data_IF_718785575054
#
_entry.id   IF_718785575054
#
_cell.length_a   1.000
_cell.length_b   1.000
_cell.length_c   1.000
_cell.angle_alpha   90.00
_cell.angle_beta   90.00
_cell.angle_gamma   90.00
#
_symmetry.space_group_name_H-M   'P 1'
#
loop_
_entity.id
_entity.type
_entity.pdbx_description
1 polymer ?
#
# COMPACT_ATOMS: atom_id res chain seq x y z
N UNK A 1 -3.04 37.45 -15.95
CA UNK A 1 -2.89 36.55 -17.42
C UNK A 1 -2.87 37.33 -18.85
N UNK A 2 -2.12 37.04 -19.96
CA UNK A 2 -2.25 37.41 -21.29
C UNK A 2 -2.08 36.64 -22.18
N UNK A 3 -3.32 36.32 -22.96
CA UNK A 3 -2.93 35.34 -24.07
C UNK A 3 -2.67 35.98 -25.51
N UNK A 4 -1.77 35.60 -26.22
CA UNK A 4 -1.19 35.96 -27.12
C UNK A 4 -1.49 34.97 -28.50
N UNK A 5 -2.84 35.49 -28.93
CA UNK A 5 -2.95 35.11 -30.37
C UNK A 5 -2.02 35.33 -31.37
N UNK A 6 -0.93 34.33 -32.04
CA UNK A 6 0.06 34.42 -33.07
C UNK A 6 0.25 33.58 -34.21
N UNK A 7 0.35 33.65 -35.47
CA UNK A 7 0.52 32.41 -36.15
C UNK A 7 0.85 31.09 -35.72
N UNK A 8 1.77 31.00 -34.18
CA UNK A 8 1.77 29.61 -33.78
C UNK A 8 0.82 29.36 -32.66
N UNK A 9 0.05 30.28 -32.23
CA UNK A 9 -1.13 29.82 -31.47
C UNK A 9 -2.59 28.98 -32.33
N UNK A 10 -2.19 29.03 -33.42
CA UNK A 10 -2.94 27.91 -34.67
C UNK A 10 -2.68 26.35 -33.93
N UNK A 11 -1.74 26.23 -33.32
CA UNK A 11 -1.28 24.63 -32.85
C UNK A 11 -2.41 24.38 -31.60
N UNK A 12 -2.68 25.42 -31.09
CA UNK A 12 -3.31 25.48 -29.29
C UNK A 12 -4.82 24.50 -29.36
N UNK A 13 -4.94 25.47 -31.06
CA UNK A 13 -6.61 24.56 -31.19
C UNK A 13 -6.75 22.72 -31.48
N UNK A 14 -5.53 22.79 -31.82
CA UNK A 14 -5.01 20.59 -31.99
C UNK A 14 -4.84 20.28 -30.92
N UNK A 15 -4.86 20.61 -29.87
CA UNK A 15 -4.06 20.45 -28.71
C UNK A 15 -5.94 20.05 -27.84
N UNK A 16 -6.24 18.63 -28.02
CA UNK A 16 -7.13 18.13 -27.30
C UNK A 16 -7.77 18.84 -25.76
N UNK A 17 -6.64 19.11 -24.89
CA UNK A 17 -6.87 19.69 -23.79
C UNK A 17 -7.22 21.38 -24.02
N UNK A 18 -6.88 21.80 -24.92
CA UNK A 18 -8.06 23.12 -25.22
C UNK A 18 -9.02 22.66 -25.43
N UNK A 19 -9.17 22.10 -26.54
CA UNK A 19 -10.68 21.98 -26.75
C UNK A 19 -11.61 21.29 -25.62
N UNK A 20 -11.14 20.53 -24.79
CA UNK A 20 -11.84 20.49 -23.99
C UNK A 20 -12.43 21.37 -22.97
N UNK A 21 -10.91 22.32 -22.31
CA UNK A 21 -11.36 23.72 -21.89
C UNK A 21 -12.12 24.05 -22.74
N UNK A 22 -12.44 24.56 -23.94
CA UNK A 22 -13.48 25.61 -24.52
C UNK A 22 -15.12 24.88 -24.61
N UNK A 23 -15.20 23.58 -24.32
CA UNK A 23 -16.45 22.73 -24.11
C UNK A 23 -16.57 22.95 -22.60
N UNK A 24 -16.01 23.24 -21.59
CA UNK A 24 -15.90 23.00 -20.32
C UNK A 24 -16.35 24.18 -19.74
N UNK A 25 -15.82 25.21 -20.28
CA UNK A 25 -16.01 27.16 -20.21
C UNK A 25 -17.27 27.19 -20.63
N UNK A 26 -17.82 27.17 -22.37
CA UNK A 26 -18.90 27.05 -22.85
C UNK A 26 -20.49 26.17 -21.84
N UNK A 27 -20.03 24.93 -21.42
CA UNK A 27 -21.06 24.40 -20.48
C UNK A 27 -21.03 24.73 -19.01
N UNK A 28 -20.34 25.44 -18.72
CA UNK A 28 -19.84 26.47 -17.30
C UNK A 28 -20.26 24.97 -15.83
N UNK A 29 -19.71 24.03 -15.83
CA UNK A 29 -19.61 22.45 -15.41
C UNK A 29 -18.54 22.55 -14.11
N UNK A 30 -18.27 23.90 -13.87
CA UNK A 30 -17.53 24.18 -12.60
C UNK A 30 -17.80 23.22 -11.32
N UNK A 31 -19.27 23.11 -10.81
CA UNK A 31 -19.41 22.15 -9.96
C UNK A 31 -19.28 20.50 -10.15
N UNK A 32 -19.63 20.46 -11.53
CA UNK A 32 -19.27 19.35 -11.94
C UNK A 32 -17.54 18.68 -12.02
N UNK A 33 -17.06 19.28 -12.69
CA UNK A 33 -15.54 19.06 -12.46
C UNK A 33 -15.16 19.36 -11.11
N UNK A 34 -15.21 19.96 -10.10
CA UNK A 34 -14.91 19.96 -8.86
C UNK A 34 -15.39 18.72 -8.05
N UNK A 35 -16.56 18.02 -8.25
CA UNK A 35 -16.95 16.50 -7.38
C UNK A 35 -16.29 15.31 -8.32
N UNK A 36 -16.15 15.92 -9.61
CA UNK A 36 -15.28 15.02 -10.41
C UNK A 36 -13.47 15.15 -9.85
N UNK A 37 -13.05 16.03 -9.29
CA UNK A 37 -11.69 16.01 -9.00
C UNK A 37 -11.94 15.83 -7.80
N UNK A 38 -12.59 15.88 -6.79
CA UNK A 38 -12.55 15.23 -5.51
C UNK A 38 -12.90 13.57 -5.30
N UNK A 39 -13.57 13.19 -6.05
CA UNK A 39 -13.81 11.48 -6.67
C UNK A 39 -13.14 10.42 -7.40
N UNK A 40 -12.13 11.77 -7.97
CA UNK A 40 -10.67 11.04 -8.72
C UNK A 40 -9.46 10.87 -7.82
N UNK A 41 -9.11 11.99 -6.95
CA UNK A 41 -8.59 11.76 -5.96
C UNK A 41 -8.37 11.01 -4.94
N UNK A 42 -10.20 10.60 -4.37
CA UNK A 42 -10.60 9.86 -3.27
C UNK A 42 -9.63 8.45 -3.81
N UNK A 43 -10.84 7.99 -5.53
CA UNK A 43 -10.48 6.84 -5.95
C UNK A 43 -8.72 7.10 -6.14
N UNK A 44 -7.78 7.06 -6.76
CA UNK A 44 -6.83 7.54 -6.87
C UNK A 44 -5.74 6.89 -5.27
N UNK A 45 -6.10 7.45 -4.64
CA UNK A 45 -5.56 6.74 -3.29
C UNK A 45 -5.89 5.75 -2.40
N UNK A 46 -7.61 5.09 -2.69
CA UNK A 46 -7.60 4.17 -2.26
C UNK A 46 -6.75 2.95 -3.42
N UNK A 47 -7.00 3.29 -4.62
CA UNK A 47 -5.95 2.25 -5.71
C UNK A 47 -4.38 2.54 -5.04
N UNK A 48 -3.91 3.51 -4.70
CA UNK A 48 -2.68 3.53 -3.80
C UNK A 48 -2.27 2.68 -2.48
N UNK A 49 -3.78 2.90 -1.81
CA UNK A 49 -3.35 2.06 -0.65
C UNK A 49 -3.15 0.57 -0.67
N UNK A 50 -4.41 0.19 -1.73
CA UNK A 50 -4.69 -1.26 -1.88
C UNK A 50 -3.41 -1.71 -2.20
N UNK A 51 -2.18 -1.22 -3.49
CA UNK A 51 -1.35 -1.72 -3.64
C UNK A 51 -0.21 -1.53 -3.04
N UNK A 52 -0.30 -0.97 -2.13
CA UNK A 52 0.84 -0.87 -0.13
C UNK A 52 0.72 -2.15 0.06
N UNK A 53 -0.58 -2.18 0.21
CA UNK A 53 -1.04 -3.66 1.30
C UNK A 53 -0.60 -4.96 0.10
N UNK A 54 -1.19 -5.05 -1.17
CA UNK A 54 -0.11 -5.92 -1.73
C UNK A 54 0.51 -6.27 -1.68
N UNK A 55 1.61 -5.21 -2.01
CA UNK A 55 3.50 -5.60 -1.77
C UNK A 55 3.94 -5.61 -0.85
N UNK A 56 2.92 -5.16 0.70
CA UNK A 56 3.60 -5.49 1.98
C UNK A 56 3.25 -7.19 1.88
N UNK A 57 2.16 -7.88 1.89
CA UNK A 57 1.45 -8.92 1.72
C UNK A 57 2.45 -10.20 1.24
N UNK A 58 2.90 -9.82 -0.14
CA UNK A 58 3.55 -10.23 -0.83
C UNK A 58 5.36 -10.29 -0.67
N UNK A 59 5.20 -9.26 -0.10
CA UNK A 59 6.97 -9.17 1.28
C UNK A 59 6.74 -10.60 1.58
N UNK A 60 5.73 -10.20 2.88
CA UNK A 60 5.11 -11.14 3.71
C UNK A 60 5.02 -12.28 3.53
N UNK A 61 4.56 -12.75 2.09
CA UNK A 61 4.33 -14.17 1.97
C UNK A 61 6.44 -14.79 1.44
N UNK A 62 6.98 -14.10 1.31
CA UNK A 62 8.20 -15.13 0.75
C UNK A 62 8.24 -15.41 1.64
N UNK A 63 8.54 -15.39 3.16
CA UNK A 63 8.88 -15.53 4.11
C UNK A 63 7.95 -16.53 5.10
N UNK A 64 6.62 -16.61 4.66
CA UNK A 64 5.29 -17.31 5.69
C UNK A 64 5.53 -18.84 5.56
N UNK A 65 5.78 -19.51 4.75
CA UNK A 65 5.76 -20.71 5.11
C UNK A 65 7.22 -21.04 5.46
N UNK A 66 8.01 -20.49 5.56
CA UNK A 66 9.17 -20.62 7.01
C UNK A 66 9.08 -20.29 8.32
N UNK A 67 8.20 -19.50 8.41
CA UNK A 67 7.86 -18.46 9.58
C UNK A 67 6.64 -19.44 10.47
N UNK A 68 5.50 -20.22 9.57
CA UNK A 68 4.92 -20.48 9.99
C UNK A 68 5.29 -21.99 10.54
N UNK A 69 6.33 -22.65 9.46
CA UNK A 69 7.17 -23.42 9.91
C UNK A 69 8.03 -23.36 11.27
N UNK A 70 8.34 -22.87 11.27
CA UNK A 70 9.51 -22.47 12.08
C UNK A 70 8.55 -22.31 14.10
N UNK A 71 6.99 -21.42 13.39
CA UNK A 71 6.08 -21.45 14.98
C UNK A 71 5.42 -22.79 14.90
N UNK A 72 5.14 -23.68 13.95
CA UNK A 72 4.38 -25.07 14.33
C UNK A 72 5.42 -25.65 15.30
N UNK A 73 6.90 -25.94 14.97
CA UNK A 73 7.55 -26.50 15.37
C UNK A 73 7.88 -26.22 16.50
N UNK A 74 7.69 -25.04 17.32
CA UNK A 74 7.99 -24.53 18.61
C UNK A 74 6.96 -24.76 19.55
N UNK A 75 5.72 -24.58 18.82
CA UNK A 75 4.49 -24.83 19.51
C UNK A 75 4.23 -25.95 19.88
N UNK A 76 4.45 -27.08 18.78
CA UNK A 76 4.27 -28.20 19.08
C UNK A 76 5.05 -29.07 20.28
N UNK A 77 6.41 -27.82 20.31
CA UNK A 77 7.40 -28.30 21.16
C UNK A 77 7.06 -28.44 23.07
N UNK A 78 5.58 -28.05 23.00
CA UNK A 78 5.39 -27.33 24.16
C UNK A 78 6.25 -26.63 25.31
N UNK A 79 7.12 -26.11 25.68
CA UNK A 79 8.30 -25.84 25.60
C UNK A 79 7.63 -25.00 27.43
N UNK A 80 8.62 -25.32 28.23
CA UNK A 80 8.10 -25.27 29.59
C UNK A 80 9.75 -24.48 30.23
N UNK A 81 9.73 -23.42 31.10
CA UNK A 81 11.04 -22.67 31.48
C UNK A 81 11.22 -23.61 32.50
N UNK A 82 12.88 -23.69 32.31
CA UNK A 82 13.09 -24.44 33.11
C UNK A 82 13.35 -26.10 33.21
N UNK A 83 12.64 -26.63 32.29
CA UNK A 83 12.66 -27.88 31.81
C UNK A 83 13.88 -28.90 31.99
N UNK A 84 14.66 -28.06 31.23
CA UNK A 84 15.78 -29.21 30.62
C UNK A 84 16.81 -29.04 32.30
N UNK A 85 16.42 -27.91 33.14
CA UNK A 85 17.48 -28.18 34.44
C UNK A 85 16.93 -29.34 35.52
N UNK A 86 15.58 -29.28 35.12
CA UNK A 86 14.64 -30.56 35.62
C UNK A 86 14.67 -31.75 35.08
N UNK A 87 14.69 -32.12 34.29
CA UNK A 87 15.06 -33.36 33.42
C UNK A 87 16.81 -33.88 33.71
N UNK A 88 17.51 -33.01 33.83
CA UNK A 88 18.91 -32.98 34.21
C UNK A 88 19.10 -33.96 35.43
N UNK A 89 18.16 -33.12 36.18
CA UNK A 89 18.12 -33.67 37.78
C UNK A 89 17.65 -34.70 37.67
N UNK A 90 16.34 -34.77 37.15
CA UNK A 90 15.61 -36.37 37.14
C UNK A 90 16.40 -37.41 36.52
N UNK A 91 17.56 -37.10 35.29
CA UNK A 91 18.00 -38.10 34.64
C UNK A 91 19.30 -38.35 35.58
N UNK A 92 19.75 -37.47 36.61
CA UNK A 92 20.90 -37.99 37.59
C UNK A 92 20.16 -39.09 38.37
N UNK A 93 19.24 -38.51 38.73
CA UNK A 93 18.55 -39.58 40.18
C UNK A 93 18.29 -41.02 39.55
N UNK A 94 17.89 -40.95 38.44
CA UNK A 94 17.63 -42.46 37.63
C UNK A 94 18.49 -43.11 37.32
N UNK A 95 19.26 -42.64 36.49
CA UNK A 95 20.58 -43.16 36.08
C UNK A 95 21.65 -44.02 36.91
N UNK A 96 21.55 -42.97 38.29
CA UNK A 96 22.29 -43.51 39.56
C UNK A 96 21.72 -44.36 40.26
N UNK A 97 20.26 -44.69 40.13
CA UNK A 97 19.36 -45.68 41.26
C UNK A 97 19.37 -46.62 41.42
N UNK A 98 20.11 -47.88 40.65
CA UNK A 98 20.38 -48.72 40.70
C UNK A 98 21.82 -48.74 41.43
N UNK A 99 23.14 -47.96 41.46
CA UNK A 99 23.96 -47.84 42.26
C UNK A 99 24.36 -47.91 44.01
N UNK A 100 23.05 -46.57 43.70
CA UNK A 100 22.90 -45.96 45.05
C UNK A 100 21.93 -47.36 46.07
N UNK A 101 20.91 -47.98 45.07
CA UNK A 101 20.32 -49.13 45.70
C UNK A 101 21.49 -50.25 45.77
N UNK A 102 22.34 -50.04 45.30
CA UNK A 102 23.79 -51.01 45.56
C UNK A 102 24.05 -50.97 46.34
N UNK A 103 24.60 -49.88 46.87
CA UNK A 103 25.48 -49.30 47.79
C UNK A 103 24.67 -49.10 49.12
N UNK A 104 23.64 -48.95 48.83
CA UNK A 104 23.00 -48.86 50.68
C UNK A 104 22.29 -50.23 51.14
N UNK A 105 21.98 -51.15 49.63
CA UNK A 105 22.20 -52.74 50.02
C UNK A 105 23.43 -53.47 51.18
N UNK A 106 24.49 -52.96 50.48
CA UNK A 106 25.84 -53.50 50.73
C UNK A 106 25.93 -52.88 51.60
N UNK A 107 25.91 -51.40 52.42
CA UNK A 107 25.85 -51.37 53.72
C UNK A 107 25.25 -51.71 54.88
N UNK A 108 23.64 -51.77 54.26
CA UNK A 108 23.13 -52.92 55.53
C UNK A 108 23.81 -54.01 55.51
N UNK A 109 24.20 -55.34 54.26
CA UNK A 109 25.10 -56.16 54.85
C UNK A 109 26.13 -56.47 55.48
N UNK A 110 27.00 -54.92 55.09
CA UNK A 110 27.92 -55.02 56.07
C UNK A 110 27.23 -54.80 57.70
N UNK A 111 26.23 -53.79 58.16
CA UNK A 111 25.88 -53.74 59.14
C UNK A 111 25.36 -54.61 59.78
N UNK A 112 24.36 -55.51 58.98
CA UNK A 112 23.41 -56.55 59.61
C UNK A 112 23.43 -57.83 59.55
N UNK A 113 24.49 -58.27 58.48
CA UNK A 113 24.62 -59.25 57.82
C UNK A 113 24.75 -60.56 59.01
N UNK A 114 23.75 -61.89 58.60
CA UNK A 114 23.84 -62.77 59.48
C UNK A 114 24.93 -63.56 59.75
N UNK A 115 26.11 -63.27 59.68
CA UNK A 115 27.48 -64.16 59.60
C UNK A 115 28.44 -62.82 59.92
N UNK A 116 28.62 -62.36 60.65
CA UNK A 116 30.01 -61.12 61.27
C UNK A 116 29.88 -59.93 60.68
N UNK A 117 28.65 -59.62 60.86
CA UNK A 117 28.81 -57.90 60.47
C UNK A 117 28.66 -57.40 61.50
N UNK A 118 28.54 -55.72 61.69
CA UNK A 118 29.61 -54.60 62.40
C UNK A 118 28.74 -55.15 63.34
N UNK A 119 27.45 -54.70 63.69
CA UNK A 119 26.51 -54.81 64.55
C UNK A 119 26.40 -56.22 65.53
N UNK A 120 26.41 -57.20 64.65
CA UNK A 120 26.54 -58.75 66.04
C UNK A 120 27.79 -58.55 66.33
N UNK A 121 28.74 -58.24 65.82
CA UNK A 121 30.21 -57.94 66.55
C UNK A 121 30.46 -56.98 67.58
N UNK A 122 29.77 -56.04 67.59
CA UNK A 122 29.48 -54.95 68.68
C UNK A 122 28.63 -55.54 69.60
N UNK A 123 27.54 -56.64 69.35
CA UNK A 123 26.42 -57.30 70.06
C UNK A 123 27.45 -57.99 71.06
N UNK A 124 28.54 -59.19 70.20
CA UNK A 124 28.70 -59.99 71.37
C UNK A 124 30.42 -59.68 72.04
N UNK A 125 30.53 -58.04 71.76
CA UNK A 125 31.38 -57.90 72.70
C UNK A 125 31.06 -57.13 74.49
N UNK A 126 31.52 -58.15 75.34
CA UNK A 126 31.26 -57.81 77.13
C UNK A 126 32.49 -57.80 77.35
N UNK A 127 32.46 -56.39 77.97
CA UNK A 127 33.58 -55.27 78.66
C UNK A 127 32.83 -55.02 79.69
N UNK A 128 31.73 -55.61 80.29
CA UNK A 128 31.21 -54.67 81.72
C UNK A 128 32.01 -54.54 83.00
N UNK A 129 32.53 -55.53 82.91
CA UNK A 129 33.47 -56.04 84.02
C UNK A 129 34.76 -55.27 83.85
N UNK A 130 35.44 -55.54 83.03
CA UNK A 130 36.95 -55.27 82.51
C UNK A 130 36.98 -53.89 81.94
N UNK A 131 36.28 -52.73 81.31
CA UNK A 131 36.47 -51.69 81.02
C UNK A 131 34.65 -51.01 80.58
N UNK A 132 33.89 -50.56 82.08
CA UNK A 132 32.83 -50.01 81.66
C UNK A 132 32.63 -49.32 80.93
N UNK A 133 33.32 -47.97 80.81
CA UNK A 133 33.29 -46.56 79.93
C UNK A 133 34.16 -47.12 78.68
N UNK A 134 34.41 -48.08 77.96
CA UNK A 134 34.70 -48.91 77.21
C UNK A 134 33.23 -49.24 76.61
N UNK A 135 32.54 -50.23 77.73
CA UNK A 135 31.39 -50.91 77.07
C UNK A 135 30.25 -49.32 76.81
N UNK A 136 29.51 -49.09 77.31
CA UNK A 136 28.91 -47.21 77.14
C UNK A 136 29.15 -47.05 75.68
N UNK A 137 30.69 -46.95 75.19
CA UNK A 137 31.11 -46.25 74.07
C UNK A 137 30.46 -47.43 73.05
N UNK A 138 30.81 -49.00 73.10
CA UNK A 138 30.03 -49.70 72.15
C UNK A 138 28.79 -49.84 71.90
N UNK A 139 28.17 -49.59 73.12
CA UNK A 139 26.50 -49.48 72.95
C UNK A 139 26.36 -48.47 72.42
N UNK A 140 26.68 -47.31 72.54
CA UNK A 140 26.30 -45.87 72.08
C UNK A 140 26.53 -46.02 70.32
N UNK A 141 27.66 -46.67 70.06
CA UNK A 141 27.69 -47.10 68.40
C UNK A 141 27.03 -47.97 67.80
N UNK A 142 26.90 -49.15 68.88
CA UNK A 142 26.08 -50.14 68.20
C UNK A 142 24.75 -49.72 68.38
N UNK A 143 24.21 -48.54 68.75
CA UNK A 143 22.77 -48.17 68.72
C UNK A 143 22.64 -47.31 67.51
N UNK A 144 23.83 -46.19 67.06
CA UNK A 144 23.96 -45.06 66.17
C UNK A 144 23.75 -46.20 64.72
N UNK A 145 24.42 -47.22 64.77
CA UNK A 145 25.08 -47.88 63.52
C UNK A 145 23.52 -48.52 63.54
N UNK A 146 22.52 -49.63 64.20
CA UNK A 146 21.46 -50.07 64.42
C UNK A 146 19.92 -48.57 63.46
N UNK A 147 20.28 -47.58 63.70
CA UNK A 147 19.69 -46.09 63.65
C UNK A 147 19.83 -45.71 61.48
N UNK A 148 21.55 -46.05 61.64
CA UNK A 148 22.10 -45.70 60.20
C UNK A 148 21.39 -46.84 59.42
N UNK A 149 21.65 -48.19 59.60
CA UNK A 149 20.99 -49.26 59.16
C UNK A 149 19.67 -49.23 58.35
N UNK A 150 18.31 -48.99 59.73
CA UNK A 150 17.76 -48.77 59.41
C UNK A 150 17.14 -47.91 58.47
N UNK A 151 17.69 -46.80 58.27
CA UNK A 151 17.49 -45.09 57.77
C UNK A 151 18.33 -45.94 55.84
N UNK A 152 19.27 -46.74 55.78
CA UNK A 152 19.68 -46.95 54.94
C UNK A 152 18.59 -47.90 54.03
N UNK A 153 18.28 -48.96 54.84
CA UNK A 153 17.13 -49.57 54.33
C UNK A 153 15.64 -49.44 54.05
N UNK A 154 15.45 -48.06 54.40
CA UNK A 154 14.62 -47.29 54.41
C UNK A 154 14.60 -46.40 52.70
N UNK A 155 15.80 -46.34 52.40
CA UNK A 155 16.36 -45.42 51.53
C UNK A 155 16.50 -45.95 50.86
N UNK A 156 16.84 -47.28 50.43
CA UNK A 156 17.02 -48.31 49.56
C UNK A 156 15.26 -49.08 49.04
N UNK A 157 14.73 -48.90 49.72
CA UNK A 157 13.26 -49.06 49.53
C UNK A 157 12.41 -48.38 48.73
N UNK A 158 12.75 -46.85 49.00
CA UNK A 158 12.46 -45.79 48.41
C UNK A 158 12.89 -45.31 46.73
N UNK A 159 14.16 -45.91 46.60
CA UNK A 159 14.95 -45.60 44.95
C UNK A 159 14.30 -46.51 44.31
N UNK A 160 13.06 -45.71 43.45
CA UNK A 160 12.16 -46.20 42.21
C UNK A 160 13.60 -46.37 41.06
N UNK A 161 13.38 -47.50 40.12
CA UNK A 161 13.86 -47.52 39.39
C UNK A 161 13.48 -47.61 38.34
N UNK A 162 12.82 -46.75 37.63
CA UNK A 162 11.90 -46.84 36.24
C UNK A 162 12.44 -46.49 34.78
N UNK A 163 13.35 -47.57 34.12
CA UNK A 163 13.43 -47.52 33.01
C UNK A 163 12.87 -46.91 31.55
N UNK A 164 11.88 -46.94 31.55
CA UNK A 164 10.78 -46.30 30.85
C UNK A 164 10.20 -44.53 31.30
N UNK A 165 11.06 -44.91 32.44
CA UNK A 165 11.00 -42.98 32.42
C UNK A 165 12.06 -42.54 32.04
N UNK A 166 13.35 -42.73 32.26
CA UNK A 166 15.04 -42.53 31.94
C UNK A 166 14.79 -42.51 30.39
N UNK A 167 14.27 -43.52 29.86
CA UNK A 167 13.81 -43.35 28.58
C UNK A 167 13.48 -41.80 27.78
N UNK A 168 12.23 -41.89 28.31
CA UNK A 168 11.65 -40.75 27.81
C UNK A 168 12.00 -39.45 28.41
N UNK A 169 12.71 -39.37 29.82
CA UNK A 169 13.59 -38.00 30.21
C UNK A 169 14.69 -38.09 28.95
N UNK A 170 15.63 -38.46 28.74
CA UNK A 170 16.84 -38.60 27.57
C UNK A 170 16.03 -37.90 26.38
N UNK A 171 15.15 -38.46 25.55
CA UNK A 171 14.08 -38.62 24.36
C UNK A 171 13.98 -36.92 24.26
N UNK A 172 13.27 -36.78 26.02
CA UNK A 172 12.86 -35.55 25.58
C UNK A 172 13.88 -34.04 25.86
N UNK A 173 15.12 -34.40 26.64
CA UNK A 173 16.41 -33.61 26.60
C UNK A 173 16.85 -33.71 24.85
N UNK A 174 17.31 -34.80 24.55
CA UNK A 174 17.90 -34.44 23.36
C UNK A 174 16.90 -33.48 22.26
N UNK A 175 15.01 -34.03 22.63
CA UNK A 175 14.40 -33.19 21.41
C UNK A 175 14.96 -31.60 22.08
N UNK A 176 14.85 -31.08 23.19
CA UNK A 176 14.80 -29.34 23.56
C UNK A 176 16.19 -29.25 23.17
N UNK A 177 17.70 -30.12 23.53
CA UNK A 177 18.80 -30.08 22.50
C UNK A 177 18.65 -29.31 21.39
N UNK A 178 18.09 -30.09 20.49
CA UNK A 178 17.98 -30.27 19.31
C UNK A 178 17.23 -28.58 18.77
N UNK A 179 16.20 -28.68 19.37
CA UNK A 179 15.93 -27.22 19.41
C UNK A 179 16.49 -25.71 19.67
N UNK A 180 17.30 -25.82 20.71
CA UNK A 180 18.16 -25.31 21.53
C UNK A 180 19.30 -24.63 20.13
N UNK A 181 19.37 -25.96 19.84
CA UNK A 181 20.60 -25.94 18.47
C UNK A 181 19.78 -25.22 17.14
N UNK A 182 18.99 -25.78 16.75
CA UNK A 182 18.07 -25.45 15.37
C UNK A 182 18.02 -24.08 15.61
N UNK A 183 17.82 -23.25 16.83
CA UNK A 183 17.27 -22.25 16.48
C UNK A 183 18.17 -21.17 17.60
N UNK A 184 19.16 -21.41 17.55
CA UNK A 184 20.60 -21.40 18.01
C UNK A 184 20.39 -20.52 19.43
N UNK A 185 18.91 -20.84 20.26
CA UNK A 185 18.79 -20.47 21.63
C UNK A 185 19.53 -20.85 22.61
N UNK A 186 19.80 -19.89 23.88
CA UNK A 186 21.18 -20.27 24.93
C UNK A 186 19.69 -21.33 25.98
N UNK A 187 19.03 -20.80 25.76
CA UNK A 187 17.86 -21.74 27.01
C UNK A 187 16.26 -21.76 26.69
N UNK A 188 15.20 -22.76 27.27
CA UNK A 188 13.92 -22.67 26.90
C UNK A 188 13.12 -21.50 26.65
N UNK A 189 13.58 -20.64 27.81
CA UNK A 189 13.13 -18.70 27.92
C UNK A 189 13.25 -18.16 26.67
N UNK A 190 14.38 -18.60 25.81
CA UNK A 190 14.56 -17.50 24.36
C UNK A 190 13.93 -18.27 23.25
N UNK A 191 13.68 -20.04 23.40
CA UNK A 191 12.32 -20.73 22.90
C UNK A 191 11.18 -20.16 22.76
N UNK A 192 10.72 -19.74 23.79
CA UNK A 192 9.49 -19.79 24.01
C UNK A 192 9.11 -17.80 23.59
N UNK A 193 10.18 -16.94 23.69
CA UNK A 193 10.31 -15.87 23.56
C UNK A 193 10.15 -15.94 21.77
N UNK A 194 11.14 -16.66 21.35
CA UNK A 194 10.90 -16.78 19.93
C UNK A 194 9.80 -17.35 19.43
N UNK A 195 8.97 -18.40 19.95
CA UNK A 195 7.69 -19.08 19.60
C UNK A 195 6.68 -17.38 19.53
N UNK A 196 6.73 -16.81 20.33
CA UNK A 196 5.51 -15.67 20.82
C UNK A 196 5.85 -14.86 19.63
N UNK A 197 7.09 -14.28 19.40
CA UNK A 197 7.47 -13.21 17.83
C UNK A 197 6.73 -13.78 16.73
N UNK A 198 7.39 -15.49 16.93
CA UNK A 198 6.33 -15.93 15.22
C UNK A 198 5.43 -16.26 15.00
N UNK A 199 4.82 -16.39 16.60
CA UNK A 199 2.86 -15.98 16.85
C UNK A 199 2.43 -14.37 15.99
N UNK A 200 2.86 -13.88 16.24
CA UNK A 200 2.57 -12.66 16.04
C UNK A 200 2.74 -12.24 14.57
N UNK A 201 4.10 -12.77 14.28
CA UNK A 201 4.65 -12.50 12.42
C UNK A 201 3.26 -13.42 12.13
N UNK A 202 3.25 -14.18 12.36
CA UNK A 202 1.92 -15.33 11.66
C UNK A 202 0.66 -14.77 11.73
N UNK A 203 -0.10 -14.32 12.63
CA UNK A 203 -1.58 -13.41 13.00
C UNK A 203 -1.26 -12.01 12.18
N UNK A 204 0.42 -11.69 11.79
CA UNK A 204 0.20 -10.39 10.36
C UNK A 204 -0.42 -10.89 9.62
N UNK A 205 0.36 -12.12 9.28
CA UNK A 205 -0.18 -12.64 7.64
C UNK A 205 -1.47 -12.85 7.60
N UNK A 206 -2.21 -13.23 8.65
CA UNK A 206 -3.85 -13.65 8.27
C UNK A 206 -4.20 -12.13 8.31
N UNK A 207 -3.96 -11.12 8.58
CA UNK A 207 -5.03 -10.02 8.69
C UNK A 207 -4.75 -9.38 7.68
N UNK A 208 -3.74 -9.59 6.91
CA UNK A 208 -3.34 -8.69 4.86
C UNK A 208 -3.99 -9.03 4.10
N UNK A 209 -5.04 -10.32 4.50
CA UNK A 209 -6.23 -10.96 3.57
C UNK A 209 -7.40 -10.27 3.54
N UNK A 210 -7.89 -9.82 4.82
CA UNK A 210 -8.71 -8.98 5.60
C UNK A 210 -8.49 -7.25 4.85
N UNK A 211 -7.60 -6.99 5.66
CA UNK A 211 -7.29 -5.56 4.81
C UNK A 211 -7.32 -5.28 3.43
N UNK A 212 -6.64 -6.08 2.67
CA UNK A 212 -6.83 -6.01 1.29
C UNK A 212 -8.71 -6.09 0.63
N UNK A 213 -8.93 -7.56 1.12
CA UNK A 213 -10.43 -7.34 0.84
C UNK A 213 -11.35 -5.55 0.99
N UNK A 214 -11.05 -5.28 2.64
CA UNK A 214 -11.57 -4.27 2.73
C UNK A 214 -11.14 -2.92 1.95
N UNK A 215 -9.49 -3.11 1.45
CA UNK A 215 -9.11 -2.13 0.75
C UNK A 215 -9.44 -2.48 -1.07
N UNK A 216 -9.98 -3.17 -1.16
CA UNK A 216 -10.49 -3.45 -2.91
C UNK A 216 -11.80 -3.38 -2.78
N UNK A 217 -13.28 -3.10 -1.65
CA UNK A 217 -14.04 -2.54 -1.57
C UNK A 217 -14.24 -1.01 -1.32
N UNK A 218 -13.36 -1.06 -1.05
CA UNK A 218 -13.14 0.56 -0.69
C UNK A 218 -12.75 1.38 -2.33
N UNK A 219 -11.64 0.30 -3.03
CA UNK A 219 -11.81 1.24 -4.18
C UNK A 219 -12.69 0.79 -5.01
N UNK A 220 -13.62 -0.21 -5.00
CA UNK A 220 -14.63 -0.17 -6.08
C UNK A 220 -15.64 0.55 -5.73
N UNK A 221 -16.02 0.83 -4.63
CA UNK A 221 -17.04 2.06 -4.03
C UNK A 221 -16.55 3.25 -4.78
N UNK A 222 -15.41 3.51 -4.69
CA UNK A 222 -15.04 5.28 -4.84
C UNK A 222 -14.50 5.14 -6.53
N UNK A 223 -14.47 3.91 -6.79
CA UNK A 223 -14.37 3.53 -8.80
C UNK A 223 -16.34 4.06 -8.79
N UNK A 224 -17.12 3.38 -8.27
CA UNK A 224 -18.47 3.59 -8.66
C UNK A 224 -19.29 5.63 -8.41
N UNK A 225 -18.36 5.54 -7.61
CA UNK A 225 -18.74 7.01 -7.22
C UNK A 225 -18.26 8.35 -7.95
N UNK A 226 -17.01 7.71 -8.86
CA UNK A 226 -16.23 8.62 -9.96
C UNK A 226 -17.16 7.93 -11.37
N UNK A 227 -17.67 7.55 -11.34
CA UNK A 227 -18.02 7.02 -12.22
C UNK A 227 -19.18 7.76 -12.45
N UNK A 228 -20.32 7.68 -11.46
CA UNK A 228 -21.02 8.62 -11.87
C UNK A 228 -20.93 10.28 -11.83
N UNK A 229 -19.95 10.86 -11.02
CA UNK A 229 -19.20 12.07 -11.23
C UNK A 229 -18.89 11.94 -12.92
N UNK A 230 -17.72 11.06 -13.32
CA UNK A 230 -17.83 11.24 -15.12
C UNK A 230 -18.95 10.77 -15.91
N UNK A 231 -19.85 10.22 -15.48
CA UNK A 231 -21.50 10.71 -16.48
C UNK A 231 -22.23 11.70 -16.43
N UNK A 232 -22.20 12.55 -14.94
CA UNK A 232 -22.44 13.66 -15.12
C UNK A 232 -21.75 15.19 -15.76
N UNK A 233 -20.26 14.64 -15.61
CA UNK A 233 -19.54 15.63 -16.46
C UNK A 233 -19.66 15.67 -17.98
N UNK A 234 -19.64 14.48 -18.52
CA UNK A 234 -19.86 13.75 -19.56
C UNK A 234 -21.06 14.65 -20.71
N UNK A 235 -22.34 14.31 -19.78
CA UNK A 235 -23.35 14.92 -20.15
C UNK A 235 -23.61 16.54 -19.86
N UNK A 236 -22.58 17.12 -19.25
CA UNK A 236 -23.06 18.38 -19.12
C UNK A 236 -22.28 19.08 -20.82
N UNK A 237 -21.01 18.53 -20.91
CA UNK A 237 -20.37 18.16 -22.39
C UNK A 237 -21.25 18.47 -23.12
N UNK A 238 -21.47 16.99 -23.27
CA UNK A 238 -22.33 16.52 -24.54
C UNK A 238 -23.58 17.80 -24.69
N UNK A 239 -23.84 18.46 -23.65
CA UNK A 239 -25.76 18.71 -23.76
C UNK A 239 -25.03 20.32 -24.53
N UNK A 240 -23.49 20.93 -24.80
CA UNK A 240 -22.93 22.39 -25.49
C UNK A 240 -22.68 21.78 -26.98
N UNK A 241 -22.20 20.89 -27.25
CA UNK A 241 -21.26 20.39 -28.13
C UNK A 241 -22.38 21.22 -29.75
N UNK A 242 -22.83 20.24 -29.58
CA UNK A 242 -24.18 21.13 -30.48
C UNK A 242 -24.28 22.58 -30.57
N UNK A 243 -24.53 23.28 -29.70
CA UNK A 243 -25.13 24.86 -29.17
C UNK A 243 -23.42 25.45 -29.99
N UNK A 244 -22.45 25.01 -29.75
CA UNK A 244 -21.29 25.51 -29.90
C UNK A 244 -20.59 25.52 -31.32
N UNK A 245 -20.80 24.28 -31.88
CA UNK A 245 -21.10 23.95 -33.65
C UNK A 245 -21.74 25.02 -34.19
N UNK A 246 -23.02 25.03 -33.90
CA UNK A 246 -23.74 25.88 -34.36
C UNK A 246 -23.41 27.67 -34.25
N UNK A 247 -23.04 27.82 -33.59
CA UNK A 247 -22.53 29.05 -33.03
C UNK A 247 -21.02 29.35 -34.19
N UNK A 248 -20.05 28.53 -34.00
CA UNK A 248 -19.15 28.67 -34.61
C UNK A 248 -19.18 28.77 -36.70
N UNK A 249 -20.21 27.65 -36.72
CA UNK A 249 -20.46 27.89 -38.27
C UNK A 249 -20.99 29.03 -38.38
N UNK A 250 -21.83 29.71 -37.97
CA UNK A 250 -22.44 31.09 -37.95
C UNK A 250 -21.57 32.17 -38.20
N UNK A 251 -20.77 32.28 -37.20
CA UNK A 251 -19.72 33.25 -37.15
C UNK A 251 -18.64 32.83 -38.11
N UNK A 252 -18.30 31.91 -38.54
CA UNK A 252 -17.44 31.81 -39.45
C UNK A 252 -18.39 31.78 -41.08
N UNK A 253 -19.36 31.68 -41.19
CA UNK A 253 -20.16 32.23 -42.38
C UNK A 253 -20.01 33.85 -42.37
N UNK A 254 -19.61 34.45 -41.69
CA UNK A 254 -19.56 36.38 -41.61
C UNK A 254 -18.37 36.78 -41.80
N UNK A 255 -17.07 35.44 -41.76
CA UNK A 255 -15.85 36.02 -41.94
C UNK A 255 -15.04 35.10 -43.62
N UNK A 256 -16.53 35.03 -44.16
CA UNK A 256 -16.11 34.35 -45.63
C UNK A 256 -15.99 33.04 -45.60
N UNK A 257 -16.35 32.06 -44.65
CA UNK A 257 -15.91 30.42 -45.11
C UNK A 257 -17.73 30.12 -45.01
N UNK A 258 -17.95 30.64 -46.31
CA UNK A 258 -19.56 30.03 -46.04
C UNK A 258 -19.98 28.64 -46.24
N UNK A 259 -19.05 27.94 -46.62
CA UNK A 259 -19.75 26.10 -46.45
C UNK A 259 -19.08 25.60 -45.09
N UNK A 260 -18.38 26.63 -44.59
CA UNK A 260 -17.84 25.84 -43.07
C UNK A 260 -19.06 24.86 -42.89
N UNK A 261 -18.38 23.52 -42.10
CA UNK A 261 -19.30 22.96 -41.36
C UNK A 261 -17.90 22.42 -39.76
N UNK A 262 -18.41 22.65 -39.05
CA UNK A 262 -17.89 21.91 -37.60
C UNK A 262 -18.69 21.33 -37.15
N UNK A 263 -18.25 20.14 -36.73
CA UNK A 263 -18.26 18.83 -35.28
C UNK A 263 -17.14 18.84 -34.17
N UNK A 264 -17.79 18.93 -33.16
CA UNK A 264 -17.31 18.16 -31.79
C UNK A 264 -17.72 16.57 -31.44
N UNK A 265 -17.16 15.83 -31.46
CA UNK A 265 -16.79 14.60 -31.11
C UNK A 265 -16.34 14.27 -29.48
N UNK A 266 -17.32 13.53 -28.86
CA UNK A 266 -17.05 13.89 -27.42
C UNK A 266 -16.93 12.04 -27.15
N UNK A 267 -15.73 11.54 -27.09
CA UNK A 267 -15.77 9.76 -27.29
C UNK A 267 -15.28 9.63 -25.60
N UNK A 268 -16.51 8.98 -25.05
CA UNK A 268 -15.93 8.74 -23.48
C UNK A 268 -14.84 7.03 -23.77
N UNK A 269 -13.99 7.52 -22.37
CA UNK A 269 -12.68 6.59 -22.48
C UNK A 269 -12.82 5.66 -21.50
N UNK A 270 -12.30 4.28 -21.32
CA UNK A 270 -12.80 3.56 -20.26
C UNK A 270 -11.29 3.69 -18.83
N UNK A 271 -10.66 4.79 -19.22
CA UNK A 271 -9.64 5.46 -18.38
C UNK A 271 -10.15 6.82 -18.08
N UNK A 272 -10.18 7.01 -16.46
CA UNK A 272 -10.01 8.00 -15.65
C UNK A 272 -8.89 8.90 -15.76
N UNK A 273 -8.97 10.07 -16.36
CA UNK A 273 -7.77 10.62 -15.78
C UNK A 273 -8.16 11.77 -14.84
N UNK A 274 -7.45 12.87 -14.25
CA UNK A 274 -7.56 14.40 -13.88
C UNK A 274 -8.32 15.12 -14.49
N UNK A 275 -9.17 15.01 -15.96
CA UNK A 275 -9.64 16.06 -16.76
C UNK A 275 -11.11 15.44 -16.90
N UNK A 276 -11.71 14.57 -16.67
CA UNK A 276 -12.45 13.29 -17.22
C UNK A 276 -12.38 12.12 -17.52
N UNK A 277 -13.33 11.45 -18.27
CA UNK A 277 -13.29 10.23 -18.93
C UNK A 277 -13.58 10.84 -20.37
N UNK A 278 -13.48 11.63 -20.94
CA UNK A 278 -13.78 12.35 -22.37
C UNK A 278 -12.63 12.39 -23.02
N UNK A 279 -12.71 12.16 -24.28
CA UNK A 279 -11.70 12.11 -24.96
C UNK A 279 -12.47 13.56 -26.34
N UNK A 280 -11.94 14.50 -26.20
CA UNK A 280 -12.57 15.85 -27.27
C UNK A 280 -12.07 15.71 -28.70
N UNK A 281 -12.85 15.75 -29.52
CA UNK A 281 -11.99 16.06 -31.27
C UNK A 281 -12.62 17.36 -31.67
N UNK A 282 -12.57 18.11 -32.39
CA UNK A 282 -12.76 19.63 -33.26
C UNK A 282 -12.40 18.92 -34.20
N UNK A 283 -13.68 18.74 -35.17
CA UNK A 283 -13.31 18.70 -36.78
C UNK A 283 -14.08 19.65 -37.62
N UNK A 284 -13.25 19.97 -38.51
CA UNK A 284 -13.58 21.23 -39.47
C UNK A 284 -13.33 20.90 -40.77
N UNK A 285 -14.41 21.30 -41.71
CA UNK A 285 -14.51 21.20 -43.19
C UNK A 285 -14.69 23.10 -43.44
N UNK A 286 -14.03 23.79 -43.98
CA UNK A 286 -13.85 24.86 -45.00
C UNK A 286 -14.74 25.02 -46.39
N UNK A 287 -15.24 23.81 -46.76
CA UNK A 287 -15.75 23.57 -48.10
C UNK A 287 -16.49 22.55 -48.40
N UNK A 288 -17.77 22.12 -49.49
CA UNK A 288 -18.59 21.70 -49.35
C UNK A 288 -18.39 20.18 -49.87
N UNK A 289 -17.17 20.07 -50.19
CA UNK A 289 -16.38 19.34 -50.96
C UNK A 289 -16.14 18.29 -50.25
N UNK A 290 -15.55 18.67 -49.21
CA UNK A 290 -14.32 18.60 -48.39
C UNK A 290 -15.32 17.76 -46.81
N UNK A 291 -14.73 16.37 -46.49
CA UNK A 291 -15.04 15.80 -45.29
C UNK A 291 -14.48 16.14 -44.37
N UNK A 292 -15.03 16.08 -43.05
CA UNK A 292 -14.80 16.47 -41.59
C UNK A 292 -13.59 16.07 -41.58
N UNK A 293 -12.42 16.75 -41.01
CA UNK A 293 -10.86 16.13 -40.85
C UNK A 293 -10.98 16.96 -39.42
N UNK A 294 -9.99 16.28 -38.53
CA UNK A 294 -9.09 17.12 -37.41
C UNK A 294 -9.02 18.51 -37.89
N UNK A 295 -8.58 19.36 -37.05
CA UNK A 295 -8.47 20.44 -37.36
C UNK A 295 -6.76 20.49 -37.48
N UNK A 296 -5.95 19.71 -37.07
CA UNK A 296 -4.71 19.21 -36.97
C UNK A 296 -4.23 19.10 -38.76
N UNK A 297 -5.52 18.43 -39.27
CA UNK A 297 -5.12 18.14 -40.72
C UNK A 297 -5.44 19.03 -41.93
N UNK A 298 -5.77 20.31 -41.27
CA UNK A 298 -6.23 21.23 -42.62
C UNK A 298 -5.00 22.06 -42.29
N UNK A 299 -5.26 22.25 -43.85
CA UNK A 299 -3.85 22.70 -44.59
C UNK A 299 -4.21 24.29 -44.58
N UNK A 300 -5.12 24.99 -44.33
CA UNK A 300 -5.08 26.34 -44.64
C UNK A 300 -5.14 27.59 -43.45
N UNK A 301 -3.79 28.07 -43.35
CA UNK A 301 -3.40 29.05 -42.00
C UNK A 301 -4.61 29.63 -41.61
N UNK A 302 -4.93 30.48 -43.18
CA UNK A 302 -6.18 31.45 -42.95
C UNK A 302 -7.42 30.91 -42.65
N UNK A 303 -7.86 29.56 -43.04
CA UNK A 303 -9.03 29.30 -42.10
C UNK A 303 -9.01 28.70 -41.09
N UNK A 304 -7.58 28.14 -40.34
CA UNK A 304 -7.79 27.82 -38.67
C UNK A 304 -7.76 29.12 -37.82
N UNK A 305 -6.97 30.33 -38.83
CA UNK A 305 -7.20 31.81 -37.84
C UNK A 305 -8.15 32.03 -37.91
N UNK A 306 -8.97 31.91 -38.71
CA UNK A 306 -10.80 32.24 -38.71
C UNK A 306 -11.31 31.45 -37.54
N UNK A 307 -11.04 30.45 -37.58
CA UNK A 307 -12.06 29.18 -36.44
C UNK A 307 -11.29 29.75 -35.32
N UNK A 308 -10.43 30.03 -35.30
CA UNK A 308 -9.79 30.24 -33.55
C UNK A 308 -10.18 31.96 -33.19
N UNK A 309 -10.03 32.88 -34.09
CA UNK A 309 -11.23 33.97 -34.15
C UNK A 309 -12.77 33.58 -33.52
N UNK A 310 -13.20 32.66 -33.98
CA UNK A 310 -14.36 32.19 -33.18
C UNK A 310 -14.96 31.24 -32.51
N UNK A 311 -13.56 30.82 -32.12
CA UNK A 311 -13.67 29.78 -30.84
C UNK A 311 -13.71 31.05 -29.59
N UNK A 312 -12.24 31.17 -30.01
CA UNK A 312 -11.66 32.76 -28.93
C UNK A 312 -12.96 33.53 -28.46
N UNK A 313 -13.66 34.13 -29.71
CA UNK A 313 -15.24 34.62 -29.47
C UNK A 313 -15.92 34.32 -28.39
N UNK A 314 -15.99 32.76 -28.82
CA UNK A 314 -17.22 32.46 -28.26
C UNK A 314 -16.74 32.17 -26.33
N UNK A 315 -15.39 31.84 -26.03
CA UNK A 315 -15.04 31.49 -25.11
C UNK A 315 -14.87 32.96 -23.92
N UNK A 316 -15.23 34.12 -24.96
CA UNK A 316 -14.61 35.97 -24.28
C UNK A 316 -15.99 35.84 -23.53
N UNK A 317 -17.16 35.64 -23.59
CA UNK A 317 -17.98 35.76 -23.00
C UNK A 317 -18.43 34.81 -21.74
N UNK A 318 -17.33 33.80 -21.41
CA UNK A 318 -17.36 32.72 -20.19
C UNK A 318 -16.55 32.64 -18.91
N UNK A 319 -14.95 32.99 -19.66
CA UNK A 319 -14.57 32.89 -18.54
C UNK A 319 -13.26 33.69 -19.04
N UNK A 320 -12.11 34.35 -18.59
CA UNK A 320 -11.76 35.08 -18.78
C UNK A 320 -10.60 35.52 -18.94
N UNK A 321 -9.54 34.84 -19.73
CA UNK A 321 -7.95 36.04 -19.60
C UNK A 321 -8.43 37.52 -19.89
N UNK A 322 -7.91 38.44 -18.47
CA UNK A 322 -8.44 39.90 -19.00
C UNK A 322 -7.95 40.37 -19.97
N UNK A 323 -7.12 39.98 -20.79
CA UNK A 323 -6.18 40.96 -22.11
C UNK A 323 -6.26 39.95 -22.81
N UNK A 324 -6.50 39.66 -24.24
CA UNK A 324 -6.35 38.83 -25.56
C UNK A 324 -5.76 39.86 -26.58
N UNK A 325 -4.02 39.31 -27.03
CA UNK A 325 -3.49 39.93 -28.05
C UNK A 325 -3.57 38.84 -29.45
N UNK A 326 -4.00 39.87 -30.43
CA UNK A 326 -4.60 39.63 -31.64
C UNK A 326 -2.91 39.89 -32.55
N UNK A 327 -2.31 38.77 -32.90
CA UNK A 327 -1.20 39.48 -33.74
C UNK A 327 -0.99 38.69 -35.03
N UNK A 328 -1.01 39.48 -36.16
CA UNK A 328 -0.84 39.79 -37.37
C UNK A 328 -2.36 38.23 -38.64
N UNK A 329 -3.49 38.46 -37.25
CA UNK A 329 -4.59 37.65 -37.20
C UNK A 329 -5.24 37.77 -38.63
N UNK A 330 -5.18 38.64 -39.38
CA UNK A 330 -6.05 39.65 -40.44
C UNK A 330 -5.11 38.83 -41.83
N UNK A 331 -4.14 38.27 -41.88
CA UNK A 331 -3.25 38.35 -42.95
C UNK A 331 -4.07 37.47 -44.07
N UNK A 332 -4.16 37.85 -45.19
CA UNK A 332 -4.89 36.80 -46.61
C UNK A 332 -6.46 37.63 -46.19
N UNK A 333 -7.09 38.82 -45.60
CA UNK A 333 -7.85 39.20 -45.52
C UNK A 333 -8.39 40.35 -46.28
N UNK A 334 -9.19 41.10 -46.75
CA UNK A 334 -9.09 42.15 -47.07
C UNK A 334 -10.93 42.41 -47.50
N UNK A 335 -11.66 43.64 -47.47
CA UNK A 335 -12.74 44.53 -47.61
C UNK A 335 -13.32 44.04 -46.72
N UNK A 336 -14.77 43.23 -46.90
CA UNK A 336 -15.68 43.21 -45.87
C UNK A 336 -15.61 42.12 -44.82
N UNK A 337 -14.60 41.14 -44.78
CA UNK A 337 -14.30 40.37 -44.38
C UNK A 337 -13.73 40.58 -42.76
N UNK A 338 -12.75 41.80 -43.30
CA UNK A 338 -11.99 42.60 -42.70
C UNK A 338 -12.71 43.25 -41.25
N UNK A 339 -13.72 44.07 -41.79
CA UNK A 339 -15.10 44.35 -41.47
C UNK A 339 -15.86 43.87 -40.39
N UNK A 340 -16.09 42.61 -40.95
CA UNK A 340 -16.68 41.51 -39.98
C UNK A 340 -15.78 41.22 -39.15
N UNK A 341 -14.42 40.75 -39.15
CA UNK A 341 -13.40 40.67 -38.23
C UNK A 341 -13.47 41.65 -37.18
N UNK A 342 -13.01 42.74 -37.50
CA UNK A 342 -12.88 43.77 -36.54
C UNK A 342 -14.08 44.22 -35.45
N UNK A 343 -15.81 43.44 -36.07
CA UNK A 343 -17.15 43.84 -35.36
C UNK A 343 -16.97 42.54 -34.09
N UNK A 344 -16.58 41.18 -34.47
CA UNK A 344 -15.88 40.38 -33.78
C UNK A 344 -15.34 40.84 -32.75
N UNK A 345 -14.15 41.43 -32.79
CA UNK A 345 -13.06 41.99 -31.80
C UNK A 345 -13.75 42.98 -31.15
N UNK A 346 -14.60 43.97 -31.71
CA UNK A 346 -14.92 44.99 -31.04
C UNK A 346 -16.40 44.13 -29.93
N UNK A 347 -17.06 43.42 -30.21
CA UNK A 347 -18.05 42.90 -29.41
C UNK A 347 -16.98 41.82 -27.89
N UNK A 348 -15.95 41.57 -28.58
CA UNK A 348 -15.22 41.04 -27.38
C UNK A 348 -14.48 41.96 -26.44
N UNK A 349 -14.27 42.97 -27.15
CA UNK A 349 -13.61 44.47 -26.41
C UNK A 349 -14.46 44.89 -25.09
N UNK A 350 -15.88 44.41 -25.34
CA UNK A 350 -16.97 45.52 -24.35
C UNK A 350 -16.48 44.33 -22.98
N UNK A 351 -16.39 43.36 -22.79
CA UNK A 351 -16.19 42.38 -21.92
C UNK A 351 -14.88 42.34 -21.53
N UNK A 352 -13.93 42.29 -22.43
CA UNK A 352 -12.04 42.39 -21.95
C UNK A 352 -11.23 43.24 -22.83
N UNK A 353 -9.95 43.44 -22.37
CA UNK A 353 -9.66 44.45 -22.94
C UNK A 353 -8.92 43.30 -24.40
N UNK A 354 -8.71 43.92 -25.47
CA UNK A 354 -8.45 43.42 -27.07
C UNK A 354 -7.42 44.75 -27.36
N UNK A 355 -6.14 43.72 -27.67
CA UNK A 355 -5.25 44.34 -28.43
C UNK A 355 -5.11 43.91 -29.59
N UNK A 356 -4.83 44.49 -30.60
CA UNK A 356 -4.67 43.97 -32.24
C UNK A 356 -3.87 44.69 -32.66
N UNK A 357 -2.77 43.96 -33.49
CA UNK A 357 -1.31 44.23 -34.04
C UNK A 357 -1.91 44.23 -35.71
N UNK A 358 -2.36 45.08 -36.65
CA UNK A 358 -3.04 44.89 -37.83
C UNK A 358 -2.13 46.20 -38.98
N UNK A 359 -2.15 45.63 -39.92
CA UNK A 359 -1.87 46.82 -41.26
C UNK A 359 -3.47 47.00 -42.02
N UNK A 360 -4.40 46.14 -41.44
CA UNK A 360 -5.79 46.80 -42.51
C UNK A 360 -6.39 48.06 -41.59
N UNK A 361 -6.47 48.86 -42.41
CA UNK A 361 -7.48 49.45 -41.71
C UNK A 361 -8.72 50.08 -41.24
N UNK A 362 -9.41 48.87 -41.75
CA UNK A 362 -10.81 48.21 -41.49
C UNK A 362 -10.90 47.93 -40.16
N UNK A 363 -9.83 47.38 -39.46
CA UNK A 363 -9.40 46.86 -38.26
C UNK A 363 -9.15 47.67 -37.43
N UNK A 364 -7.93 48.93 -37.96
CA UNK A 364 -7.56 49.60 -37.27
C UNK A 364 -8.64 50.79 -36.72
N UNK A 365 -9.27 51.32 -37.78
CA UNK A 365 -10.42 52.08 -37.48
C UNK A 365 -11.91 51.91 -36.33
N UNK A 366 -11.96 50.47 -36.35
CA UNK A 366 -12.21 49.94 -34.95
C UNK A 366 -11.92 50.53 -33.75
N UNK A 367 -10.81 50.43 -33.34
CA UNK A 367 -10.35 50.65 -31.95
C UNK A 367 -10.67 51.60 -31.83
N UNK A 368 -10.26 51.71 -30.38
CA UNK A 368 -10.91 53.26 -29.52
C UNK A 368 -9.61 53.94 -28.97
N UNK A 369 -8.44 52.91 -29.27
CA UNK A 369 -7.26 53.44 -29.03
C UNK A 369 -6.50 53.23 -30.13
N UNK A 370 -5.43 54.01 -30.47
CA UNK A 370 -4.59 53.69 -31.46
C UNK A 370 -2.80 53.70 -31.49
N UNK A 371 -2.14 52.87 -31.42
CA UNK A 371 -0.91 53.25 -31.17
C UNK A 371 -0.06 52.91 -32.83
N UNK A 372 1.18 54.02 -33.22
CA UNK A 372 1.26 53.68 -34.30
C UNK A 372 3.05 53.18 -34.22
N UNK A 373 3.31 51.78 -34.49
CA UNK A 373 4.75 51.81 -34.11
C UNK A 373 5.73 52.15 -35.62
N UNK A 374 6.31 53.08 -35.61
CA UNK A 374 7.19 53.58 -36.62
C UNK A 374 8.93 53.87 -36.12
N UNK A 375 9.92 53.45 -37.33
CA UNK A 375 11.38 53.44 -37.12
C UNK A 375 11.97 54.96 -37.45
N UNK A 376 12.48 55.14 -36.22
CA UNK A 376 13.18 56.55 -36.43
C UNK A 376 14.30 55.95 -36.91
#
# INVERSE_FOLDING_TARGET
>A
LIDIHSQHANLMIENADFQLEIVDAIAQNEPQQADYSTRYEAYTAAVEALHKLQNLAKKSQQDADYIQYRYKLLDEAGLQEGELEQLEQEQYRLSHAEEIRMALETAVAALQGEQGSAIEALRACRLDEAAPELQERIDSARIELQDICHEAERMAGRVEMDPQRLQWVEERMESLNTLLHKFNAANETELIALRDELAEQVNRLDSFDFDIANAQKEMEQQRAALTKAAEALTKSRKAVTKPICERLIANLKQLGVAHANVAIELNPTTDFTPKGCDEVQLLFAANLNQSLRNVSEVASGGEISRLMLCVKALIASTKGLPTIIFDEIDTGVSGDIATQMASIMREMAKHRQIIVITHLPQIAARGEHHYKVYKV
#
